data_IF_695657724300
#
_entry.id   IF_695657724300
#
_cell.length_a   1.000
_cell.length_b   1.000
_cell.length_c   1.000
_cell.angle_alpha   90.00
_cell.angle_beta   90.00
_cell.angle_gamma   90.00
#
_symmetry.space_group_name_H-M   'P 1'
#
loop_
_entity.id
_entity.type
_entity.pdbx_description
1 polymer ?
#
# COMPACT_ATOMS: atom_id res chain seq x y z
N UNK A 1 4.53 18.51 4.37
CA UNK A 1 3.73 17.74 3.31
C UNK A 1 4.08 15.90 3.96
N UNK A 2 3.18 15.28 4.19
CA UNK A 2 3.14 14.07 4.60
C UNK A 2 3.74 13.16 3.12
N UNK A 3 5.03 12.55 3.52
CA UNK A 3 5.49 11.43 2.35
C UNK A 3 4.14 10.24 3.08
N UNK A 4 3.98 10.32 1.62
CA UNK A 4 2.59 9.44 1.29
C UNK A 4 3.26 7.63 1.43
N UNK A 5 4.53 7.23 1.80
CA UNK A 5 5.00 6.04 1.77
C UNK A 5 6.29 6.25 2.37
N UNK A 6 6.70 5.40 2.92
CA UNK A 6 7.55 5.33 3.73
C UNK A 6 8.92 5.14 1.99
N UNK A 7 10.05 5.88 2.32
CA UNK A 7 10.93 6.21 1.25
C UNK A 7 12.06 4.50 1.41
N UNK A 8 11.51 3.53 1.70
CA UNK A 8 12.12 2.59 2.18
C UNK A 8 12.29 1.78 0.96
N UNK A 9 11.88 1.73 -0.20
CA UNK A 9 11.58 1.08 -1.08
C UNK A 9 12.41 1.52 -2.65
N UNK A 10 13.54 1.09 -3.14
CA UNK A 10 14.82 1.42 -3.62
C UNK A 10 13.94 2.07 -5.16
N UNK A 11 12.57 1.13 -5.64
CA UNK A 11 11.58 1.71 -7.04
C UNK A 11 11.29 3.39 -6.73
N UNK A 12 10.87 3.54 -5.27
CA UNK A 12 10.46 5.04 -5.20
C UNK A 12 11.71 6.26 -5.34
N UNK A 13 12.69 5.78 -4.78
CA UNK A 13 13.79 6.32 -4.92
C UNK A 13 14.12 6.81 -6.39
N UNK A 14 14.26 5.36 -7.35
CA UNK A 14 14.49 5.82 -8.91
C UNK A 14 13.25 6.02 -9.42
N UNK A 15 12.44 6.10 -8.91
CA UNK A 15 11.33 6.86 -9.49
C UNK A 15 11.29 8.53 -9.15
N UNK A 16 11.57 8.89 -8.27
CA UNK A 16 11.45 9.97 -7.93
C UNK A 16 12.88 10.88 -8.37
N UNK A 17 14.27 10.23 -8.98
CA UNK A 17 15.31 10.80 -9.10
C UNK A 17 15.06 11.06 -10.80
N UNK A 18 14.14 9.95 -11.44
CA UNK A 18 13.95 10.54 -13.03
C UNK A 18 12.40 11.31 -12.81
N UNK A 19 11.80 11.47 -11.73
CA UNK A 19 11.12 12.51 -11.74
C UNK A 19 11.64 14.24 -11.82
N UNK A 20 12.62 13.98 -11.31
CA UNK A 20 13.24 15.03 -10.92
C UNK A 20 13.96 15.92 -12.21
N UNK A 21 14.29 14.63 -12.82
CA UNK A 21 15.28 15.21 -14.15
C UNK A 21 14.65 15.53 -14.81
N UNK A 22 13.26 14.82 -15.38
CA UNK A 22 12.59 15.03 -16.51
C UNK A 22 11.70 16.32 -15.82
N UNK A 23 11.89 16.72 -14.87
CA UNK A 23 11.26 17.99 -14.23
C UNK A 23 12.20 19.38 -14.41
N UNK A 24 13.59 19.04 -14.91
CA UNK A 24 14.61 19.63 -14.95
C UNK A 24 14.96 19.71 -16.20
N UNK A 25 14.28 19.18 -17.19
CA UNK A 25 14.71 18.97 -18.50
C UNK A 25 16.21 18.24 -18.76
N UNK A 26 16.76 17.46 -17.89
CA UNK A 26 18.00 16.91 -18.01
C UNK A 26 17.55 15.65 -18.36
N UNK A 27 18.92 14.81 -19.41
CA UNK A 27 19.03 13.92 -19.50
C UNK A 27 18.81 12.68 -18.59
N UNK A 28 17.34 11.18 -18.74
CA UNK A 28 17.55 10.23 -18.10
C UNK A 28 18.70 9.25 -18.14
N UNK A 29 19.50 9.52 -17.20
CA UNK A 29 20.69 8.37 -17.04
C UNK A 29 20.84 7.59 -15.86
N UNK A 30 21.35 6.11 -16.34
CA UNK A 30 21.63 5.05 -15.56
C UNK A 30 20.12 3.97 -15.69
N UNK A 31 20.52 2.84 -14.69
CA UNK A 31 19.74 1.29 -14.96
C UNK A 31 18.72 2.05 -14.81
N UNK A 32 17.91 3.07 -14.26
CA UNK A 32 16.72 2.92 -13.87
C UNK A 32 16.15 3.49 -14.87
N UNK A 33 16.85 4.60 -15.47
CA UNK A 33 16.19 5.29 -16.88
C UNK A 33 16.11 3.81 -18.17
N UNK A 34 16.87 3.45 -17.90
CA UNK A 34 17.15 2.09 -19.07
C UNK A 34 16.18 0.84 -18.71
N UNK A 35 15.52 0.96 -17.53
CA UNK A 35 14.65 0.09 -17.34
C UNK A 35 13.33 0.93 -16.99
N UNK A 36 12.93 2.27 -17.06
CA UNK A 36 11.75 3.03 -17.91
C UNK A 36 11.70 2.88 -18.62
N UNK A 37 12.68 3.44 -19.37
CA UNK A 37 12.45 3.25 -21.54
C UNK A 37 11.63 1.71 -21.48
N UNK A 38 12.51 1.22 -21.27
CA UNK A 38 11.69 -0.50 -21.86
C UNK A 38 10.72 -0.97 -21.15
N UNK A 39 10.05 -0.69 -20.12
CA UNK A 39 8.79 -1.23 -19.41
C UNK A 39 7.82 -0.39 -18.82
N UNK A 40 8.27 1.12 -18.71
CA UNK A 40 7.90 2.26 -18.07
C UNK A 40 8.21 2.32 -16.79
N UNK A 41 6.73 2.87 -15.91
CA UNK A 41 6.77 2.27 -14.52
C UNK A 41 6.66 1.00 -13.76
N UNK A 42 6.17 0.22 -14.52
CA UNK A 42 6.24 -1.40 -13.94
C UNK A 42 8.02 -1.88 -14.35
N UNK A 43 8.47 -0.85 -15.07
CA UNK A 43 10.30 -1.70 -15.07
C UNK A 43 11.05 -1.01 -14.33
N UNK A 44 10.16 0.04 -13.26
CA UNK A 44 11.35 0.51 -11.91
C UNK A 44 10.17 0.02 -10.41
N UNK A 45 8.97 -0.20 -10.72
CA UNK A 45 8.20 -1.39 -9.66
C UNK A 45 8.66 -2.80 -10.13
N UNK A 46 9.85 -2.79 -9.61
CA UNK A 46 10.46 -4.66 -9.64
C UNK A 46 10.03 -5.09 -8.60
N UNK A 47 9.21 -5.97 -8.69
CA UNK A 47 8.40 -7.19 -7.77
C UNK A 47 9.48 -6.51 -6.35
N UNK A 48 9.09 -6.12 -5.34
CA UNK A 48 9.20 -5.67 -3.57
C UNK A 48 10.33 -6.54 -3.18
N UNK A 49 11.00 -6.55 -3.01
CA UNK A 49 12.82 -7.65 -2.67
C UNK A 49 11.74 -7.73 -0.91
N UNK A 50 11.24 -7.26 -0.23
CA UNK A 50 10.60 -7.45 1.18
C UNK A 50 9.22 -7.84 0.69
N UNK A 51 8.52 -8.86 1.66
CA UNK A 51 7.08 -9.00 1.21
C UNK A 51 6.32 -7.83 1.79
N UNK A 52 5.42 -7.59 1.52
CA UNK A 52 5.07 -6.19 2.19
C UNK A 52 3.91 -7.02 3.30
N UNK A 53 3.95 -6.04 4.17
CA UNK A 53 3.07 -6.72 5.39
C UNK A 53 2.06 -5.68 5.69
N UNK A 54 0.77 -5.95 5.90
CA UNK A 54 -0.33 -5.24 5.30
C UNK A 54 -1.01 -5.07 6.80
N UNK A 55 -1.61 -4.02 7.31
CA UNK A 55 -2.43 -3.65 8.47
C UNK A 55 -3.07 -2.92 8.30
N UNK A 56 -4.77 -3.36 8.57
CA UNK A 56 -6.20 -2.76 8.53
C UNK A 56 -7.06 -2.26 10.02
N UNK A 57 -7.21 -1.60 10.14
CA UNK A 57 -7.94 -1.04 10.67
C UNK A 57 -9.59 -0.66 10.14
N UNK A 58 -10.41 -1.83 10.77
CA UNK A 58 -11.45 -2.01 10.71
C UNK A 58 -12.27 -0.93 11.64
N UNK A 59 -13.01 0.14 11.27
CA UNK A 59 -13.75 1.45 11.84
C UNK A 59 -15.32 1.39 11.99
N UNK A 60 -16.20 0.93 12.74
CA UNK A 60 -17.56 1.10 12.56
C UNK A 60 -18.26 2.43 12.78
N UNK A 61 -19.28 2.57 12.82
CA UNK A 61 -20.16 3.51 13.02
C UNK A 61 -20.70 3.75 14.27
N UNK A 62 -20.71 4.79 15.29
CA UNK A 62 -20.86 4.56 16.71
C UNK A 62 -22.80 4.19 16.33
N UNK A 63 -23.16 2.71 17.07
CA UNK A 63 -24.06 2.72 17.01
C UNK A 63 -25.13 3.66 18.34
N UNK A 64 -26.56 3.57 18.39
CA UNK A 64 -27.29 4.37 18.84
C UNK A 64 -27.45 2.83 20.17
N UNK A 65 -27.47 3.16 21.48
CA UNK A 65 -27.11 2.10 22.47
C UNK A 65 -28.11 1.20 22.59
N UNK A 66 -29.51 1.70 22.11
CA UNK A 66 -30.54 0.60 21.94
C UNK A 66 -30.49 -0.48 20.91
N UNK A 67 -29.94 -0.36 20.31
CA UNK A 67 -29.29 -1.76 19.07
C UNK A 67 -28.73 -2.70 19.67
N UNK A 68 -29.00 -3.89 19.86
CA UNK A 68 -28.80 -4.90 20.63
C UNK A 68 -27.54 -5.55 20.62
N UNK A 69 -27.57 -5.66 18.71
CA UNK A 69 -26.54 -6.27 17.82
C UNK A 69 -25.24 -5.67 17.70
N UNK A 70 -24.03 -6.07 17.45
CA UNK A 70 -23.11 -5.48 16.89
C UNK A 70 -23.31 -5.34 15.33
N UNK A 71 -22.57 -5.11 14.44
CA UNK A 71 -22.86 -4.72 13.11
C UNK A 71 -22.37 -6.02 12.29
N UNK A 72 -23.38 -6.22 11.76
CA UNK A 72 -22.63 -7.71 10.86
C UNK A 72 -21.79 -7.13 9.30
N UNK A 73 -21.93 -5.67 9.10
CA UNK A 73 -21.19 -5.71 7.99
C UNK A 73 -20.15 -5.54 8.38
N UNK A 74 -19.53 -5.00 9.98
CA UNK A 74 -18.49 -4.99 10.33
C UNK A 74 -17.46 -6.35 10.23
N UNK A 75 -18.25 -7.49 10.23
CA UNK A 75 -17.48 -8.43 10.56
C UNK A 75 -17.25 -9.28 8.71
N UNK A 76 -18.16 -8.71 7.91
CA UNK A 76 -18.40 -9.10 6.69
C UNK A 76 -17.13 -8.45 6.25
N UNK A 77 -16.82 -7.28 6.84
CA UNK A 77 -15.83 -6.63 5.90
C UNK A 77 -14.34 -6.89 6.40
N UNK A 78 -14.23 -7.36 7.49
CA UNK A 78 -13.13 -8.15 7.68
C UNK A 78 -12.90 -9.42 7.21
N UNK A 79 -13.89 -10.11 6.97
CA UNK A 79 -13.92 -11.27 6.20
C UNK A 79 -13.33 -11.30 4.80
N UNK A 80 -14.08 -10.29 4.31
CA UNK A 80 -13.64 -9.44 2.54
C UNK A 80 -12.63 -9.40 2.26
N UNK A 81 -11.42 -8.65 3.62
CA UNK A 81 -10.35 -7.83 3.26
C UNK A 81 -9.27 -9.14 3.48
N UNK A 82 -9.78 -10.06 4.75
CA UNK A 82 -9.33 -11.55 4.74
C UNK A 82 -8.71 -12.10 3.56
N UNK A 83 -9.95 -12.12 2.90
CA UNK A 83 -10.42 -13.56 1.89
C UNK A 83 -9.43 -12.27 0.30
N UNK A 84 -9.03 -11.11 0.75
CA UNK A 84 -8.54 -10.35 -0.18
C UNK A 84 -6.85 -10.32 -0.35
N UNK A 85 -6.52 -10.62 0.94
CA UNK A 85 -5.13 -10.32 0.84
C UNK A 85 -4.75 -11.75 0.85
N UNK A 86 -5.41 -13.02 1.62
CA UNK A 86 -4.91 -14.56 1.23
C UNK A 86 -5.04 -14.56 -0.37
N UNK A 87 -6.04 -14.25 -1.48
CA UNK A 87 -6.08 -13.85 -2.99
C UNK A 87 -4.60 -13.32 -3.63
N UNK A 88 -3.99 -12.17 -2.16
CA UNK A 88 -2.78 -11.78 -3.41
C UNK A 88 -1.52 -12.41 -2.52
N UNK A 89 -1.97 -13.56 -2.37
CA UNK A 89 -0.35 -14.30 -1.59
C UNK A 89 0.25 -13.81 -0.37
N UNK A 90 -0.64 -12.69 0.69
CA UNK A 90 0.16 -11.59 1.18
C UNK A 90 -0.08 -12.25 2.89
N UNK A 91 1.03 -12.17 3.76
CA UNK A 91 0.37 -12.31 5.42
C UNK A 91 -0.53 -10.99 5.87
N UNK A 92 -1.56 -11.21 6.50
CA UNK A 92 -2.43 -10.55 7.50
C UNK A 92 -1.09 -10.45 8.69
N UNK A 93 -0.99 -8.84 9.67
CA UNK A 93 -0.88 -8.44 10.72
C UNK A 93 -2.53 -7.87 11.04
N UNK A 94 -2.83 -8.90 12.26
CA UNK A 94 -4.41 -8.03 12.78
C UNK A 94 -3.86 -8.01 14.00
N UNK A 95 -4.21 -6.63 14.03
CA UNK A 95 -4.27 -6.05 15.66
C UNK A 95 -5.71 -5.82 15.74
N UNK A 96 -6.34 -6.65 16.59
CA UNK A 96 -7.15 -6.16 17.13
C UNK A 96 -7.59 -5.31 17.85
N UNK A 97 -7.71 -3.92 18.35
CA UNK A 97 -7.75 -2.76 19.23
C UNK A 97 -9.24 -3.15 19.42
N UNK A 98 -9.53 -4.11 20.80
CA UNK A 98 -11.16 -3.77 21.35
C UNK A 98 -10.67 -1.99 22.12
N UNK A 99 -11.81 -1.20 20.88
CA UNK A 99 -11.66 0.18 22.05
C UNK A 99 -13.01 -0.24 22.88
N UNK A 100 -12.66 -0.34 24.86
CA UNK A 100 -14.13 -0.26 25.14
C UNK A 100 -15.15 1.30 25.24
#
# INVERSE_FOLDING_TARGET
>A
MRTFWPAAEAAQADYEALREAALRGTPLVGPAAARFERAGLAGLIKKPLARPVFTAVVSGATRPAWTPYQDPRTEAMIDIYELLVAAAGVELNTETTATS
#
